data_IF_629378247424
#
_entry.id   IF_629378247424
#
_cell.length_a   1.000
_cell.length_b   1.000
_cell.length_c   1.000
_cell.angle_alpha   90.00
_cell.angle_beta   90.00
_cell.angle_gamma   90.00
#
_symmetry.space_group_name_H-M   'P 1'
#
loop_
_entity.id
_entity.type
_entity.pdbx_description
1 polymer ?
#
# COMPACT_ATOMS: atom_id res chain seq x y z
N UNK A 1 -5.54 4.74 2.10
CA UNK A 1 -6.55 5.08 3.28
C UNK A 1 -7.65 3.82 3.69
N UNK A 2 -8.34 3.39 2.74
CA UNK A 2 -9.19 2.33 3.50
C UNK A 2 -8.31 1.19 4.00
N UNK A 3 -7.23 0.55 3.84
CA UNK A 3 -6.89 0.08 4.73
C UNK A 3 -6.05 0.02 5.92
N UNK A 4 -5.96 1.12 6.01
CA UNK A 4 -5.46 1.52 6.86
C UNK A 4 -5.90 1.83 8.17
N UNK A 5 -7.53 2.30 8.03
CA UNK A 5 -8.91 2.05 9.15
C UNK A 5 -8.95 1.01 9.35
N UNK A 6 -9.25 0.14 8.82
CA UNK A 6 -9.65 -1.19 8.60
C UNK A 6 -8.58 -1.98 9.76
N UNK A 7 -7.27 -2.31 8.95
CA UNK A 7 -6.14 -2.08 10.64
C UNK A 7 -6.24 -1.33 11.44
N UNK A 8 -6.22 -0.15 11.62
CA UNK A 8 -6.69 0.43 13.01
C UNK A 8 -7.91 0.03 13.74
N UNK A 9 -9.02 -0.20 12.57
CA UNK A 9 -10.11 -0.21 13.82
C UNK A 9 -10.05 -1.94 14.11
N UNK A 10 -9.81 -3.09 13.55
CA UNK A 10 -9.55 -4.30 13.79
C UNK A 10 -8.51 -4.63 15.23
N UNK A 11 -6.85 -3.83 15.29
CA UNK A 11 -6.25 -3.91 16.12
C UNK A 11 -7.05 -3.50 17.36
N UNK A 12 -7.98 -2.09 17.09
CA UNK A 12 -8.43 -2.14 18.80
C UNK A 12 -9.16 -2.53 19.15
N UNK A 13 -10.32 -3.22 18.26
CA UNK A 13 -11.41 -4.55 18.61
C UNK A 13 -10.32 -6.04 19.13
N UNK A 14 -9.22 -6.15 18.57
CA UNK A 14 -8.12 -6.70 19.37
C UNK A 14 -8.19 -7.03 20.50
N UNK A 15 -7.34 -5.76 20.73
CA UNK A 15 -6.75 -5.01 21.71
C UNK A 15 -7.45 -4.76 23.06
N UNK A 16 -8.54 -4.27 23.10
CA UNK A 16 -9.64 -4.05 24.00
C UNK A 16 -10.41 -5.29 24.27
N UNK A 17 -10.75 -5.84 23.22
CA UNK A 17 -11.54 -7.10 23.52
C UNK A 17 -11.09 -8.54 23.76
N UNK A 18 -10.09 -9.07 24.14
CA UNK A 18 -9.33 -9.55 25.02
C UNK A 18 -9.70 -10.14 25.73
N UNK A 19 -10.17 -9.76 26.91
CA UNK A 19 -10.46 -9.95 28.15
C UNK A 19 -12.35 -10.42 28.16
N UNK A 20 -12.90 -9.57 26.86
CA UNK A 20 -14.60 -10.41 26.79
C UNK A 20 -14.42 -11.65 25.80
N UNK A 21 -13.27 -11.74 24.98
CA UNK A 21 -12.86 -13.06 24.53
C UNK A 21 -12.98 -14.35 25.37
N UNK A 22 -12.05 -14.23 26.25
CA UNK A 22 -12.02 -15.55 27.86
C UNK A 22 -13.59 -15.17 28.28
N UNK A 23 -13.88 -14.35 28.77
CA UNK A 23 -15.61 -14.31 29.15
C UNK A 23 -16.32 -15.35 28.49
N UNK A 24 -16.62 -14.38 26.96
CA UNK A 24 -16.89 -15.52 25.82
C UNK A 24 -16.84 -17.07 25.94
N UNK A 25 -15.44 -17.42 25.70
CA UNK A 25 -14.96 -18.38 25.93
C UNK A 25 -15.50 -19.35 27.14
N UNK A 26 -16.13 -18.65 28.26
CA UNK A 26 -16.98 -19.71 29.53
C UNK A 26 -15.19 -19.81 30.39
N UNK A 27 -13.60 -19.17 30.30
CA UNK A 27 -12.75 -19.29 30.97
C UNK A 27 -12.99 -18.59 32.13
N UNK A 28 -13.44 -17.67 31.86
CA UNK A 28 -14.19 -16.81 33.35
C UNK A 28 -15.40 -17.62 34.01
N UNK A 29 -15.49 -17.88 35.17
CA UNK A 29 -16.65 -17.96 35.61
C UNK A 29 -17.92 -17.01 35.73
N UNK A 30 -17.72 -16.28 35.27
CA UNK A 30 -18.73 -14.87 35.09
C UNK A 30 -19.92 -14.95 33.86
N UNK A 31 -21.18 -14.94 34.51
CA UNK A 31 -22.05 -15.04 33.36
C UNK A 31 -21.88 -13.70 32.10
N UNK A 32 -22.10 -14.17 30.88
CA UNK A 32 -22.02 -13.00 29.82
C UNK A 32 -23.01 -11.81 30.33
N UNK A 33 -22.30 -10.60 30.64
CA UNK A 33 -23.34 -9.30 30.72
C UNK A 33 -23.55 -8.34 29.30
N UNK A 34 -23.22 -8.48 28.19
CA UNK A 34 -23.30 -8.05 27.16
C UNK A 34 -24.79 -8.46 26.48
N UNK A 35 -25.03 -7.34 25.52
CA UNK A 35 -26.46 -7.76 24.33
C UNK A 35 -26.30 -8.41 23.47
N UNK A 36 -24.73 -8.72 23.24
CA UNK A 36 -24.40 -9.70 21.74
C UNK A 36 -24.35 -11.15 21.93
N UNK A 37 -24.58 -12.02 21.25
CA UNK A 37 -24.51 -13.46 21.34
C UNK A 37 -22.95 -13.60 22.14
N UNK A 38 -22.09 -14.56 22.70
CA UNK A 38 -21.00 -14.66 22.50
C UNK A 38 -20.50 -15.40 21.35
N UNK A 39 -21.69 -16.52 20.75
CA UNK A 39 -20.67 -16.87 19.46
C UNK A 39 -20.40 -15.29 18.58
N UNK A 40 -21.35 -14.80 17.99
CA UNK A 40 -21.20 -13.77 17.46
C UNK A 40 -19.82 -12.80 17.49
N UNK A 41 -19.80 -12.37 18.60
CA UNK A 41 -18.45 -11.58 19.51
C UNK A 41 -17.13 -12.68 19.08
N UNK A 42 -17.34 -13.64 19.00
CA UNK A 42 -16.13 -14.54 19.24
C UNK A 42 -15.48 -14.54 17.53
N UNK A 43 -16.89 -14.95 16.96
CA UNK A 43 -16.80 -15.05 15.24
C UNK A 43 -15.95 -13.35 14.84
N UNK A 44 -16.46 -12.38 15.05
CA UNK A 44 -16.12 -11.57 15.08
C UNK A 44 -14.80 -10.86 15.60
N UNK A 45 -14.39 -11.42 17.17
CA UNK A 45 -13.00 -11.41 17.56
C UNK A 45 -12.03 -12.07 16.48
N UNK A 46 -12.43 -13.27 15.97
CA UNK A 46 -11.31 -13.54 15.25
C UNK A 46 -11.45 -13.45 14.08
N UNK A 47 -12.17 -12.66 13.47
CA UNK A 47 -12.03 -12.21 12.17
C UNK A 47 -11.59 -10.93 12.31
N UNK A 48 -11.35 -10.15 13.36
CA UNK A 48 -10.57 -8.76 13.28
C UNK A 48 -9.09 -9.17 13.39
N UNK A 49 -8.77 -10.09 14.34
CA UNK A 49 -7.38 -11.21 14.62
C UNK A 49 -7.01 -11.24 12.98
N UNK A 50 -7.99 -12.27 12.33
CA UNK A 50 -7.34 -12.73 11.02
C UNK A 50 -7.15 -11.00 9.69
N UNK A 51 -8.26 -10.37 9.92
CA UNK A 51 -8.31 -9.16 9.10
C UNK A 51 -7.01 -8.19 9.43
N UNK A 52 -6.51 -8.19 11.18
CA UNK A 52 -5.37 -7.31 11.07
C UNK A 52 -4.32 -7.65 10.66
N UNK A 53 -4.09 -8.97 10.60
CA UNK A 53 -2.77 -9.33 10.28
C UNK A 53 -3.01 -9.31 8.53
N UNK A 54 -3.83 -9.95 8.12
CA UNK A 54 -3.76 -10.12 6.80
C UNK A 54 -3.44 -8.84 5.36
N UNK A 55 -4.82 -8.02 6.25
CA UNK A 55 -4.25 -6.26 5.52
C UNK A 55 -3.12 -5.75 6.33
N UNK A 56 -3.03 -5.71 7.52
CA UNK A 56 -1.72 -5.38 7.97
C UNK A 56 -0.12 -5.53 7.21
N UNK A 57 -0.29 -7.12 6.53
CA UNK A 57 1.18 -7.10 5.66
C UNK A 57 0.74 -6.43 4.04
N UNK A 58 -0.90 -6.59 3.68
CA UNK A 58 -1.05 -6.28 2.82
C UNK A 58 -0.53 -4.88 2.70
N UNK A 59 -0.74 -3.88 3.39
CA UNK A 59 -0.80 -2.02 4.17
C UNK A 59 0.60 -1.86 3.71
N UNK A 60 1.42 -2.75 4.83
CA UNK A 60 2.98 -2.85 5.01
C UNK A 60 3.59 -3.36 3.59
N UNK A 61 3.30 -3.85 2.60
CA UNK A 61 3.55 -4.06 1.01
C UNK A 61 3.18 -2.98 0.46
N UNK A 62 1.99 -2.34 0.14
CA UNK A 62 1.83 -0.91 -0.60
C UNK A 62 2.44 0.38 -0.16
N UNK A 63 2.59 0.46 1.27
CA UNK A 63 3.57 1.43 2.09
C UNK A 63 4.98 1.22 1.42
N UNK A 64 5.79 -0.05 1.13
CA UNK A 64 7.01 0.23 0.60
C UNK A 64 6.59 -0.03 -0.79
N UNK A 65 5.96 -0.54 -0.99
CA UNK A 65 6.30 -0.04 -2.85
C UNK A 65 5.71 1.08 -2.93
N UNK A 66 4.78 2.13 -2.86
CA UNK A 66 5.20 3.70 -2.77
C UNK A 66 6.09 4.19 -2.02
N UNK A 67 6.95 3.88 -1.28
CA UNK A 67 8.00 4.71 -0.97
C UNK A 67 9.29 4.31 -1.98
N UNK A 68 9.21 3.41 -3.08
CA UNK A 68 10.09 3.10 -4.22
C UNK A 68 9.54 3.61 -5.84
N UNK A 69 8.27 4.69 -5.46
CA UNK A 69 7.30 4.80 -6.78
C UNK A 69 6.79 3.63 -7.52
N UNK A 70 6.83 2.39 -7.24
CA UNK A 70 6.23 1.77 -7.99
C UNK A 70 4.73 0.82 -7.26
N UNK A 71 3.73 0.85 -8.92
CA UNK A 71 2.50 0.31 -8.63
C UNK A 71 2.92 -1.89 -8.53
N UNK A 72 2.08 -2.09 -8.36
CA UNK A 72 2.33 -3.25 -8.13
C UNK A 72 2.40 -4.38 -9.23
N UNK A 73 2.34 -3.91 -10.40
CA UNK A 73 2.24 -4.33 -12.10
C UNK A 73 3.76 -3.64 -12.02
N UNK A 74 4.38 -2.71 -12.04
CA UNK A 74 5.52 -2.62 -12.34
C UNK A 74 6.61 -2.78 -11.71
N UNK A 75 6.16 -3.25 -10.27
CA UNK A 75 7.30 -4.19 -8.94
C UNK A 75 7.89 -5.98 -9.91
N UNK A 76 6.87 -6.07 -10.26
CA UNK A 76 7.04 -7.61 -10.85
C UNK A 76 8.01 -7.08 -12.16
N UNK A 77 7.20 -6.18 -13.50
CA UNK A 77 8.28 -6.29 -13.95
C UNK A 77 9.67 -5.07 -14.00
N UNK A 78 9.82 -4.69 -12.68
CA UNK A 78 11.52 -3.98 -12.27
C UNK A 78 11.99 -5.47 -11.90
N UNK A 79 11.36 -6.41 -11.57
CA UNK A 79 12.33 -7.60 -11.31
C UNK A 79 13.08 -8.52 -12.23
N UNK A 80 12.36 -8.27 -13.33
CA UNK A 80 12.61 -9.06 -15.11
C UNK A 80 13.20 -7.60 -15.22
N UNK A 81 12.95 -6.31 -15.52
CA UNK A 81 14.54 -5.73 -16.01
C UNK A 81 15.01 -5.49 -15.12
N UNK A 82 15.43 -5.71 -13.59
CA UNK A 82 16.68 -5.97 -12.91
C UNK A 82 17.66 -7.52 -13.26
N UNK A 83 17.14 -8.24 -13.68
CA UNK A 83 17.44 -9.65 -14.15
C UNK A 83 18.13 -9.01 -15.81
N UNK A 84 17.19 -8.60 -16.07
CA UNK A 84 17.92 -8.28 -17.67
C UNK A 84 18.88 -7.33 -17.86
N UNK A 85 18.94 -5.78 -16.92
CA UNK A 85 19.57 -5.42 -17.01
C UNK A 85 21.26 -5.39 -16.55
N UNK A 86 21.11 -6.74 -15.24
CA UNK A 86 22.54 -7.45 -14.87
C UNK A 86 22.66 -8.30 -15.14
N UNK A 87 22.59 -9.09 -16.44
CA UNK A 87 22.96 -10.00 -17.46
C UNK A 87 23.48 -9.63 -18.30
N UNK A 88 23.68 -8.07 -19.12
CA UNK A 88 24.28 -7.10 -19.55
C UNK A 88 25.33 -6.47 -19.07
N UNK A 89 25.43 -6.41 -17.42
CA UNK A 89 26.37 -5.56 -16.79
C UNK A 89 25.99 -4.30 -16.47
N UNK A 90 24.46 -3.96 -16.45
CA UNK A 90 24.40 -2.77 -16.15
C UNK A 90 23.10 -2.50 -15.20
N UNK A 91 22.76 -1.26 -14.31
CA UNK A 91 21.97 -1.16 -13.57
C UNK A 91 20.81 -1.15 -14.14
N UNK A 92 19.45 -1.23 -13.57
CA UNK A 92 18.10 -1.03 -13.75
C UNK A 92 18.04 0.07 -12.58
N UNK A 93 17.98 1.31 -13.01
CA UNK A 93 16.84 2.54 -11.80
C UNK A 93 15.36 2.62 -12.27
N UNK A 94 14.94 3.00 -11.73
CA UNK A 94 13.19 3.44 -11.78
C UNK A 94 13.57 4.93 -11.92
N UNK A 95 12.64 5.27 -13.55
CA UNK A 95 12.78 6.69 -13.28
C UNK A 95 12.04 7.55 -12.49
N UNK A 96 10.51 6.89 -11.67
CA UNK A 96 9.97 7.23 -11.25
C UNK A 96 10.04 7.62 -10.00
N UNK A 97 11.47 6.75 -8.89
CA UNK A 97 11.60 6.80 -7.82
C UNK A 97 12.35 8.33 -7.77
N UNK A 98 12.04 8.97 -6.89
CA UNK A 98 12.17 11.05 -6.21
C UNK A 98 12.74 10.53 -4.71
N UNK A 99 12.72 9.29 -4.15
CA UNK A 99 13.31 9.04 -2.71
C UNK A 99 12.33 8.77 -1.85
N UNK A 100 12.31 7.63 -1.02
CA UNK A 100 11.39 7.63 -0.12
C UNK A 100 10.03 8.57 0.43
N UNK A 101 10.90 9.90 0.94
CA UNK A 101 9.91 10.78 1.33
C UNK A 101 9.51 11.37 0.44
N UNK A 102 9.63 12.05 -0.66
CA UNK A 102 9.12 12.51 -1.73
C UNK A 102 8.36 11.26 -2.61
N UNK A 103 8.47 10.64 -3.15
CA UNK A 103 7.45 9.60 -3.54
C UNK A 103 5.76 9.42 -2.26
N UNK A 104 6.35 9.48 -0.96
CA UNK A 104 5.32 9.25 -0.17
C UNK A 104 3.98 10.47 -0.37
N UNK A 105 5.28 11.40 -0.17
CA UNK A 105 4.40 13.08 -0.43
C UNK A 105 4.04 13.38 -1.48
N UNK A 106 4.20 13.02 -2.55
CA UNK A 106 3.66 12.89 -4.09
C UNK A 106 2.54 11.93 -3.94
N UNK A 107 2.52 10.55 -3.72
CA UNK A 107 1.42 9.64 -3.15
C UNK A 107 0.26 9.85 -2.66
N UNK A 108 0.42 10.96 -1.37
CA UNK A 108 -0.57 11.24 -0.66
C UNK A 108 -0.98 12.68 -0.52
N UNK A 109 -0.46 13.37 -1.58
CA UNK A 109 0.14 14.28 -2.09
C UNK A 109 0.13 15.79 -1.13
N UNK A 110 0.83 15.22 -0.34
CA UNK A 110 1.52 16.25 1.13
C UNK A 110 2.57 17.02 1.28
N UNK A 111 2.64 18.03 1.54
CA UNK A 111 4.35 18.89 1.91
C UNK A 111 3.52 20.54 1.37
N UNK A 112 5.14 21.11 0.92
CA UNK A 112 5.18 22.65 0.28
C UNK A 112 4.01 22.89 -0.70
N UNK A 113 3.71 22.13 -1.79
CA UNK A 113 2.85 22.08 -2.70
C UNK A 113 1.68 21.57 -2.63
N UNK A 114 1.18 20.84 -1.44
CA UNK A 114 0.12 19.51 -1.62
C UNK A 114 -0.48 20.18 -0.14
N UNK A 115 -1.53 19.14 0.31
CA UNK A 115 -2.76 19.10 1.32
C UNK A 115 -2.17 19.11 2.67
N UNK A 116 -2.60 19.44 3.53
CA UNK A 116 -1.97 19.64 5.05
C UNK A 116 -2.47 17.90 5.47
N UNK A 117 -1.02 17.96 6.25
CA UNK A 117 -0.94 16.49 7.03
C UNK A 117 -2.49 16.03 7.71
N UNK A 118 -3.48 16.39 7.64
CA UNK A 118 -4.39 16.40 8.44
C UNK A 118 -5.28 15.54 7.54
N UNK A 119 -5.27 15.65 5.91
CA UNK A 119 -5.95 15.36 4.90
C UNK A 119 -5.49 13.01 5.02
N UNK A 120 -4.16 12.89 5.52
CA UNK A 120 -4.23 11.73 5.85
C UNK A 120 -4.69 11.24 7.10
N UNK A 121 -5.93 11.82 7.95
CA UNK A 121 -7.06 10.75 8.44
C UNK A 121 -7.70 11.67 8.64
N UNK A 122 -8.64 12.18 7.84
CA UNK A 122 -10.06 12.03 7.30
C UNK A 122 -10.13 12.05 5.48
N UNK A 123 -10.58 10.99 5.45
CA UNK A 123 -10.91 10.10 3.64
C UNK A 123 -11.76 11.48 3.14
N UNK A 124 -10.91 12.47 2.63
CA UNK A 124 -11.36 13.51 1.84
C UNK A 124 -11.74 13.40 0.14
N UNK A 125 -12.39 13.50 -0.75
CA UNK A 125 -12.29 13.70 -1.29
C UNK A 125 -11.30 14.77 -2.30
N UNK A 126 -9.57 14.37 -2.16
CA UNK A 126 -8.52 15.65 -2.67
C UNK A 126 -8.55 15.04 -4.30
N UNK A 127 -7.57 16.06 -5.08
CA UNK A 127 -7.79 15.77 -6.37
C UNK A 127 -6.17 15.72 -6.02
N UNK A 128 -6.00 14.46 -7.07
CA UNK A 128 -4.12 13.93 -6.84
C UNK A 128 -3.25 15.01 -7.63
N UNK A 129 -1.81 14.56 -7.28
CA UNK A 129 -1.12 15.87 -7.64
C UNK A 129 -0.91 15.98 -9.07
N UNK A 130 -1.21 15.27 -9.64
CA UNK A 130 -1.71 14.94 -11.59
C UNK A 130 -2.54 14.64 -12.12
N UNK A 131 -2.63 14.27 -13.31
CA UNK A 131 -3.82 13.91 -14.33
C UNK A 131 -4.12 12.16 -14.64
N UNK A 132 -3.04 11.59 -14.31
CA UNK A 132 -2.99 10.38 -14.08
C UNK A 132 -2.58 9.88 -15.79
N UNK A 133 -1.90 10.70 -16.56
CA UNK A 133 -1.26 10.22 -17.97
C UNK A 133 0.16 10.86 -17.94
N UNK A 134 0.58 11.83 -16.92
CA UNK A 134 2.17 12.30 -16.78
C UNK A 134 2.28 12.47 -15.39
N UNK A 135 3.34 11.97 -14.81
CA UNK A 135 4.22 11.58 -13.44
C UNK A 135 5.34 12.41 -13.34
N UNK A 136 5.82 13.09 -12.19
CA UNK A 136 7.12 13.76 -12.28
C UNK A 136 8.28 12.03 -11.88
N UNK A 137 9.01 13.03 -12.84
CA UNK A 137 10.57 11.97 -13.24
C UNK A 137 11.61 12.40 -12.25
N UNK A 138 12.97 11.26 -11.95
CA UNK A 138 13.98 11.92 -12.07
C UNK A 138 15.09 12.76 -12.59
N UNK A 139 15.60 14.02 -12.46
CA UNK A 139 16.31 14.83 -13.11
C UNK A 139 17.23 13.44 -13.90
N UNK A 140 17.30 14.25 -15.43
CA UNK A 140 17.70 13.28 -16.36
C UNK A 140 17.24 12.18 -16.70
N UNK A 141 16.04 11.06 -16.33
CA UNK A 141 15.78 9.96 -16.82
C UNK A 141 14.10 10.72 -17.91
N UNK A 142 14.60 10.36 -18.86
CA UNK A 142 13.29 10.16 -19.69
C UNK A 142 12.98 8.90 -19.93
N UNK A 143 13.11 7.93 -19.37
CA UNK A 143 12.54 6.72 -19.42
C UNK A 143 13.38 5.49 -18.06
N UNK A 144 13.28 4.36 -17.70
CA UNK A 144 13.93 3.62 -16.80
C UNK A 144 15.37 3.23 -17.15
N UNK A 145 16.14 3.38 -16.59
CA UNK A 145 17.66 3.45 -16.90
C UNK A 145 17.85 1.52 -16.93
N UNK A 146 18.25 1.56 -18.20
CA UNK A 146 19.06 -0.37 -18.45
C UNK A 146 18.09 -1.32 -18.59
N UNK A 147 16.41 -0.20 -19.16
CA UNK A 147 15.77 -0.66 -20.14
C UNK A 147 16.09 -0.28 -21.60
N UNK A 148 15.90 -1.07 -22.62
CA UNK A 148 15.81 -0.95 -24.10
C UNK A 148 14.76 -0.48 -24.77
N UNK A 149 14.46 0.27 -25.67
CA UNK A 149 13.20 0.14 -26.32
C UNK A 149 12.89 -1.19 -27.01
N UNK A 150 11.76 -1.28 -26.69
CA UNK A 150 11.44 -2.86 -27.06
C UNK A 150 11.12 -3.98 -25.56
N UNK A 151 11.84 -3.24 -24.68
CA UNK A 151 12.00 -4.58 -23.75
C UNK A 151 11.01 -4.05 -22.73
N UNK A 152 10.59 -3.11 -22.52
CA UNK A 152 9.06 -2.51 -21.52
C UNK A 152 8.15 -3.99 -22.20
N UNK A 153 7.51 -4.28 -20.71
CA UNK A 153 6.71 -5.53 -21.27
C UNK A 153 4.89 -4.62 -21.03
N UNK A 154 4.79 -3.32 -20.76
CA UNK A 154 3.73 -2.33 -20.73
C UNK A 154 3.33 -2.00 -21.68
N UNK A 155 4.06 -1.62 -22.47
CA UNK A 155 4.30 -0.53 -23.54
C UNK A 155 4.49 -1.35 -24.65
N UNK A 156 3.11 -1.98 -25.07
CA UNK A 156 3.16 -2.89 -26.49
C UNK A 156 2.95 -1.94 -27.69
N UNK A 157 2.49 -0.44 -27.68
CA UNK A 157 1.03 -0.17 -28.76
C UNK A 157 1.53 0.86 -29.39
N UNK A 158 2.38 1.02 -28.88
CA UNK A 158 2.82 3.29 -29.82
C UNK A 158 3.97 3.20 -31.12
N UNK A 159 4.58 2.27 -31.30
CA UNK A 159 5.72 2.46 -32.35
C UNK A 159 5.14 1.37 -33.87
N UNK A 160 4.13 1.17 -34.02
CA UNK A 160 3.29 0.37 -35.74
C UNK A 160 2.37 1.16 -36.47
N UNK A 161 2.90 2.55 -35.90
CA UNK A 161 2.62 3.45 -36.38
C UNK A 161 2.98 4.52 -36.84
N UNK A 162 4.12 4.45 -37.95
CA UNK A 162 4.82 5.00 -39.24
C UNK A 162 5.50 4.86 -40.29
#
# INVERSE_FOLDING_TARGET
MFMAYLVLSTFCVTVLGYKQLFQALGVSYTPWPYYVPEIAYIITYLLSVVLFLAVGIMLSYHLYSISWAETSVEAQDHEVYRKKAKSRGEDFVNSYDLGKRRNLQLFFNIGEAGYPLYTLFIPFRISPYTDGRSWARRDGYERHHGVRRGEELTDEDEDDEE
#
